data_IF_539044901578
#
_entry.id   IF_539044901578
#
_cell.length_a   1.000
_cell.length_b   1.000
_cell.length_c   1.000
_cell.angle_alpha   90.00
_cell.angle_beta   90.00
_cell.angle_gamma   90.00
#
_symmetry.space_group_name_H-M   'P 1'
#
loop_
_entity.id
_entity.type
_entity.pdbx_description
1 polymer ?
#
# COMPACT_ATOMS: atom_id res chain seq x y z
N UNK A 1 26.42 1.88 11.59
CA UNK A 1 25.16 1.58 10.36
C UNK A 1 24.05 1.61 10.70
N UNK A 2 23.09 2.77 10.34
CA UNK A 2 21.37 3.35 10.52
C UNK A 2 20.32 2.88 9.88
N UNK A 3 20.93 2.03 8.76
CA UNK A 3 19.96 1.32 7.51
C UNK A 3 20.07 0.02 7.70
N UNK A 4 18.51 -0.36 7.32
CA UNK A 4 18.31 -1.83 7.68
C UNK A 4 18.41 -2.51 6.23
N UNK A 5 18.07 -1.75 5.23
CA UNK A 5 18.83 -2.23 3.69
C UNK A 5 19.86 -1.28 3.34
N UNK A 6 20.78 -1.57 2.63
CA UNK A 6 21.48 -0.70 2.23
C UNK A 6 20.98 -0.10 0.79
N UNK A 7 19.92 -0.41 -0.21
CA UNK A 7 19.64 -0.14 -1.36
C UNK A 7 18.08 0.85 -1.05
N UNK A 8 17.79 0.97 0.51
CA UNK A 8 16.39 1.94 0.47
C UNK A 8 16.88 2.54 1.31
N UNK A 9 17.21 4.08 0.73
CA UNK A 9 17.32 5.32 1.63
C UNK A 9 16.24 6.30 1.60
N UNK A 10 16.25 6.80 2.30
CA UNK A 10 15.00 8.08 2.13
C UNK A 10 15.81 9.18 0.98
N UNK A 11 14.78 9.85 0.14
CA UNK A 11 15.25 11.36 -0.45
C UNK A 11 16.01 12.23 0.51
N UNK A 12 16.84 13.39 0.11
CA UNK A 12 17.12 14.20 0.75
C UNK A 12 16.23 15.28 0.81
N UNK A 13 15.30 15.33 0.20
CA UNK A 13 14.42 16.22 -0.23
C UNK A 13 13.69 16.04 1.05
N UNK A 14 12.92 14.99 1.43
CA UNK A 14 11.93 14.57 2.40
C UNK A 14 12.22 14.24 3.54
N UNK A 15 13.40 13.45 3.58
CA UNK A 15 13.80 13.00 4.71
C UNK A 15 13.51 13.59 5.86
N UNK A 16 13.27 12.74 7.29
CA UNK A 16 13.15 13.74 8.92
C UNK A 16 14.25 13.77 8.70
N UNK A 17 15.16 15.01 9.62
CA UNK A 17 16.15 15.19 10.16
C UNK A 17 16.09 15.46 12.01
N UNK A 18 17.26 15.19 12.59
CA UNK A 18 17.24 14.61 13.86
C UNK A 18 18.35 16.25 14.17
N UNK A 19 17.81 17.60 14.46
CA UNK A 19 18.86 17.76 15.16
C UNK A 19 19.78 17.82 16.49
N UNK A 20 18.81 17.17 16.92
CA UNK A 20 19.61 16.56 18.57
C UNK A 20 20.19 15.94 18.89
N UNK A 21 20.47 14.88 17.91
CA UNK A 21 21.21 13.91 17.30
C UNK A 21 22.78 13.76 17.00
N UNK A 22 23.72 13.01 17.03
CA UNK A 22 24.14 13.37 16.23
C UNK A 22 25.11 13.95 15.00
N UNK A 23 24.34 12.86 14.06
CA UNK A 23 24.42 13.07 13.11
C UNK A 23 23.43 13.25 11.82
N UNK A 24 22.08 13.62 12.85
CA UNK A 24 21.05 14.59 12.30
C UNK A 24 19.61 13.52 11.57
N UNK A 25 20.35 12.27 11.12
CA UNK A 25 19.99 10.79 10.48
C UNK A 25 19.22 10.00 11.07
N UNK A 26 18.08 9.95 10.43
CA UNK A 26 17.03 8.62 10.23
C UNK A 26 16.63 8.43 9.26
N UNK A 27 16.67 6.75 8.77
CA UNK A 27 16.02 6.63 7.86
C UNK A 27 13.95 6.37 7.57
N UNK A 28 13.91 7.48 7.70
CA UNK A 28 12.52 8.29 7.39
C UNK A 28 11.97 9.57 5.94
N UNK A 29 11.05 9.05 5.99
CA UNK A 29 10.28 10.65 5.12
C UNK A 29 9.27 10.93 5.44
N UNK A 30 9.46 11.98 5.19
CA UNK A 30 7.81 12.88 5.13
C UNK A 30 6.53 12.39 4.09
N UNK A 31 5.65 12.24 4.17
CA UNK A 31 4.87 11.96 3.17
C UNK A 31 3.99 13.00 3.31
N UNK A 32 3.78 13.70 2.67
CA UNK A 32 2.98 14.70 2.54
C UNK A 32 1.86 15.46 1.43
N UNK A 33 0.29 16.16 1.90
CA UNK A 33 -0.32 16.68 0.66
C UNK A 33 -0.55 15.43 -0.57
N UNK A 34 -1.16 14.66 0.03
CA UNK A 34 -1.86 13.38 -0.12
C UNK A 34 -3.91 13.25 -0.15
N UNK A 35 -4.17 14.54 0.27
CA UNK A 35 -5.35 15.29 0.32
C UNK A 35 -6.00 16.03 1.51
N UNK A 36 -6.49 16.77 1.14
CA UNK A 36 -7.16 17.82 2.19
C UNK A 36 -7.46 17.17 3.90
N UNK A 37 -8.46 16.18 3.72
CA UNK A 37 -9.12 15.09 4.68
C UNK A 37 -7.62 13.85 5.07
N UNK A 38 -6.81 13.97 4.54
CA UNK A 38 -5.50 12.62 4.56
C UNK A 38 -4.30 13.41 5.52
N UNK A 39 -4.35 12.56 6.45
CA UNK A 39 -2.97 13.07 7.75
C UNK A 39 -1.46 13.46 6.58
N UNK A 40 -0.79 13.80 6.88
CA UNK A 40 0.72 13.77 6.53
C UNK A 40 1.30 12.69 7.77
N UNK A 41 2.21 11.88 6.73
CA UNK A 41 3.00 10.76 7.14
C UNK A 41 4.41 11.07 7.58
N UNK A 42 4.82 9.98 8.68
CA UNK A 42 6.50 10.02 8.67
C UNK A 42 6.16 7.80 7.66
N UNK A 43 7.02 8.04 7.15
CA UNK A 43 7.09 6.29 6.81
C UNK A 43 8.59 6.29 7.28
N UNK A 44 8.86 5.09 7.71
CA UNK A 44 10.36 4.68 8.20
C UNK A 44 10.34 3.07 8.41
N UNK A 45 11.69 2.64 8.15
CA UNK A 45 12.26 1.59 8.69
C UNK A 45 11.12 0.94 9.65
N UNK A 46 11.65 -0.49 10.04
CA UNK A 46 11.45 -0.94 11.57
C UNK A 46 12.61 -0.91 12.17
N UNK A 47 12.82 0.22 13.40
CA UNK A 47 13.78 0.71 14.21
C UNK A 47 14.99 -0.72 14.10
N UNK A 48 16.26 -0.36 13.96
CA UNK A 48 17.32 -1.02 14.15
C UNK A 48 17.67 -1.12 15.82
N UNK A 49 18.16 -2.35 16.78
CA UNK A 49 18.24 -1.65 18.36
C UNK A 49 19.19 0.01 18.56
N UNK A 50 20.79 -0.52 16.89
CA UNK A 50 21.24 1.30 17.06
C UNK A 50 19.92 1.97 17.07
N UNK A 51 19.11 2.36 16.48
CA UNK A 51 18.45 3.19 16.19
C UNK A 51 17.25 3.43 16.76
N UNK A 52 16.73 2.70 18.07
CA UNK A 52 16.06 2.75 18.75
C UNK A 52 15.63 4.41 19.75
N UNK A 53 16.89 4.98 19.78
CA UNK A 53 17.12 6.43 20.35
C UNK A 53 16.39 7.09 19.20
N UNK A 54 16.71 7.54 18.62
CA UNK A 54 16.33 7.90 17.28
C UNK A 54 15.36 7.84 16.84
N UNK A 55 14.44 6.81 16.65
CA UNK A 55 13.42 6.24 16.32
C UNK A 55 12.34 7.46 17.50
N UNK A 56 12.32 7.42 18.70
CA UNK A 56 11.95 8.24 20.02
C UNK A 56 12.26 9.53 20.01
N UNK A 57 13.05 10.04 19.65
CA UNK A 57 13.93 11.05 19.41
C UNK A 57 12.67 11.93 18.52
N UNK A 58 13.08 11.16 17.45
CA UNK A 58 11.94 11.64 16.21
C UNK A 58 10.61 12.08 16.60
N UNK A 59 9.89 10.85 17.16
CA UNK A 59 8.37 10.93 17.82
C UNK A 59 8.28 12.11 19.27
N UNK A 60 9.36 12.45 19.41
CA UNK A 60 9.08 13.65 20.54
C UNK A 60 9.54 14.42 19.80
N UNK A 61 10.41 15.60 19.01
CA UNK A 61 10.81 15.69 18.14
C UNK A 61 9.78 16.55 17.48
N UNK A 62 9.32 15.61 16.51
CA UNK A 62 8.48 15.75 15.23
C UNK A 62 6.87 15.43 16.41
N UNK A 63 6.24 15.71 17.50
CA UNK A 63 5.10 15.96 17.94
C UNK A 63 4.19 14.61 17.59
N UNK A 64 4.84 13.29 17.23
CA UNK A 64 3.98 12.13 17.13
C UNK A 64 3.53 11.88 18.04
N UNK A 65 2.06 12.00 18.01
CA UNK A 65 1.23 11.07 19.03
C UNK A 65 0.31 9.29 18.57
N UNK A 66 0.59 9.27 17.02
CA UNK A 66 0.27 7.88 16.62
C UNK A 66 1.53 7.50 15.73
N UNK A 67 1.35 5.85 16.18
CA UNK A 67 2.71 5.15 15.46
C UNK A 67 1.78 3.98 15.06
N UNK A 68 1.92 3.71 13.94
CA UNK A 68 1.51 2.37 13.10
C UNK A 68 2.58 1.46 13.10
N UNK A 69 2.66 -0.15 13.43
CA UNK A 69 3.44 -0.59 13.13
C UNK A 69 3.21 -1.78 12.62
N UNK A 70 3.68 -1.79 11.09
CA UNK A 70 2.90 -2.79 10.11
C UNK A 70 3.41 -4.42 10.28
N UNK A 71 3.73 -4.80 10.86
CA UNK A 71 5.09 -6.03 11.31
C UNK A 71 4.40 -6.93 13.50
N UNK A 72 3.69 -7.68 12.61
CA UNK A 72 3.54 -8.89 14.30
C UNK A 72 4.57 -9.23 14.77
N UNK A 73 4.51 -9.60 16.12
CA UNK A 73 5.62 -10.16 17.12
C UNK A 73 6.48 -10.75 16.32
N UNK A 74 5.98 -12.14 15.44
CA UNK A 74 7.17 -12.81 14.87
C UNK A 74 8.08 -12.56 13.65
N UNK A 75 7.64 -11.31 12.93
CA UNK A 75 8.08 -10.68 11.73
C UNK A 75 9.61 -9.79 12.90
N UNK A 76 9.52 -9.26 13.74
CA UNK A 76 10.41 -8.34 14.60
C UNK A 76 11.60 -8.73 14.82
N UNK A 77 11.44 -10.11 15.21
CA UNK A 77 13.05 -10.87 15.09
C UNK A 77 13.69 -10.44 16.92
N UNK A 78 12.53 -9.94 17.68
CA UNK A 78 12.80 -9.93 19.09
C UNK A 78 13.56 -8.36 19.10
N UNK A 79 13.21 -7.40 17.75
CA UNK A 79 13.90 -6.55 18.02
C UNK A 79 12.62 -5.24 18.42
N UNK A 80 12.05 -5.56 19.56
CA UNK A 80 10.94 -4.37 20.47
C UNK A 80 11.36 -3.43 20.97
N UNK A 81 11.15 -2.38 20.34
CA UNK A 81 11.79 -1.00 20.52
C UNK A 81 11.29 -0.23 21.48
N UNK A 82 9.71 -0.79 21.87
CA UNK A 82 9.08 -0.15 23.39
C UNK A 82 8.55 -0.78 24.34
N UNK A 83 8.58 -0.32 25.41
CA UNK A 83 8.24 -1.12 26.82
C UNK A 83 7.42 -2.10 26.69
N UNK A 84 7.46 -3.48 27.22
CA UNK A 84 6.29 -4.58 27.48
C UNK A 84 5.47 -4.71 28.56
N UNK A 85 6.08 -4.22 29.44
CA UNK A 85 5.99 -4.83 30.73
C UNK A 85 5.25 -3.26 31.65
N UNK A 86 4.07 -2.93 32.06
CA UNK A 86 3.67 -1.40 32.85
C UNK A 86 4.76 -1.36 34.48
N UNK A 87 5.60 -2.31 34.20
CA UNK A 87 6.47 -2.23 35.33
C UNK A 87 7.73 -2.26 35.20
N UNK A 88 7.98 -2.35 33.83
CA UNK A 88 8.97 -1.91 33.53
C UNK A 88 9.57 -0.93 32.15
N UNK A 89 10.42 -0.01 32.52
CA UNK A 89 10.41 1.00 31.14
C UNK A 89 11.40 0.74 30.32
N UNK A 90 11.54 0.91 29.16
CA UNK A 90 12.59 0.65 28.05
C UNK A 90 13.21 1.89 28.31
N UNK A 91 14.24 2.25 28.67
CA UNK A 91 15.30 3.32 28.95
C UNK A 91 16.52 3.00 27.67
N UNK A 92 16.70 4.30 26.99
CA UNK A 92 17.37 3.72 25.76
C UNK A 92 17.86 5.36 25.68
N UNK A 93 19.56 5.23 26.00
CA UNK A 93 20.25 6.68 26.57
C UNK A 93 19.38 7.53 27.65
N UNK A 94 18.97 8.78 26.72
CA UNK A 94 17.99 9.83 27.78
C UNK A 94 17.13 9.43 27.28
N UNK A 95 16.35 8.45 26.16
CA UNK A 95 14.64 8.50 26.47
C UNK A 95 14.60 7.63 27.08
N UNK A 96 13.12 7.61 27.53
CA UNK A 96 12.22 6.48 28.41
C UNK A 96 11.42 6.35 27.65
N UNK A 97 10.52 5.17 27.77
CA UNK A 97 9.20 4.75 27.18
C UNK A 97 8.66 3.74 27.80
N UNK A 98 7.33 4.16 28.83
CA UNK A 98 6.83 3.65 29.49
C UNK A 98 5.31 3.25 28.95
N UNK A 99 5.20 1.64 29.57
CA UNK A 99 3.55 1.07 29.09
C UNK A 99 2.57 1.64 29.51
N UNK A 100 1.73 2.15 29.38
CA UNK A 100 0.38 2.47 30.55
C UNK A 100 -0.69 1.39 30.25
N UNK A 101 -1.52 1.28 29.34
CA UNK A 101 -2.39 0.12 28.81
C UNK A 101 -2.10 -0.49 27.23
N UNK A 102 -2.07 -1.69 27.76
CA UNK A 102 -2.33 -2.68 26.62
C UNK A 102 -3.20 -3.35 26.02
N UNK A 103 -3.86 -3.12 24.95
CA UNK A 103 -5.65 -3.37 25.03
C UNK A 103 -5.41 -4.21 23.35
N UNK A 104 -5.86 -5.62 23.37
CA UNK A 104 -5.53 -6.32 22.29
C UNK A 104 -6.93 -6.71 21.40
N UNK A 105 -6.57 -5.78 20.50
CA UNK A 105 -8.27 -5.67 19.62
C UNK A 105 -8.48 -7.02 18.19
N UNK A 106 -9.41 -7.22 17.51
CA UNK A 106 -9.46 -8.49 16.63
C UNK A 106 -7.87 -8.34 15.56
N UNK A 107 -7.41 -7.11 15.64
CA UNK A 107 -6.56 -6.98 14.07
C UNK A 107 -5.08 -6.54 14.66
N UNK A 108 -5.18 -5.88 15.52
CA UNK A 108 -3.73 -4.96 15.84
C UNK A 108 -3.90 -5.04 17.36
N UNK A 109 -2.64 -4.41 18.33
CA UNK A 109 -2.73 -4.71 19.36
C UNK A 109 -2.42 -3.03 19.61
N UNK A 110 -3.03 -2.24 20.39
CA UNK A 110 -2.97 -1.28 20.59
C UNK A 110 -1.88 -0.73 21.76
N UNK A 111 -1.26 0.21 22.13
CA UNK A 111 -0.48 0.62 23.37
C UNK A 111 -0.46 1.97 23.59
N UNK A 112 -0.63 2.59 24.77
CA UNK A 112 -0.99 4.35 24.99
C UNK A 112 0.51 3.69 26.04
N UNK A 113 1.65 4.73 25.33
CA UNK A 113 2.88 4.63 25.76
C UNK A 113 2.88 6.08 26.24
N UNK A 114 4.17 6.40 27.16
CA UNK A 114 4.72 7.88 27.61
C UNK A 114 6.28 7.34 27.70
N UNK A 115 6.44 9.05 26.65
CA UNK A 115 7.70 8.79 26.08
C UNK A 115 8.25 10.19 26.45
N UNK A 116 9.99 10.06 27.23
CA UNK A 116 10.09 11.16 27.35
C UNK A 116 11.60 11.03 27.46
N UNK A 117 12.27 12.44 27.13
CA UNK A 117 13.68 12.70 27.00
C UNK A 117 14.18 13.37 28.52
N UNK A 118 13.39 13.48 29.26
CA UNK A 118 13.56 14.60 30.29
C UNK A 118 13.30 15.56 29.99
N UNK A 119 13.29 16.43 29.03
CA UNK A 119 12.83 17.99 28.54
C UNK A 119 11.50 17.82 28.21
N UNK A 120 10.89 17.12 27.04
CA UNK A 120 9.89 17.04 26.95
C UNK A 120 9.36 15.49 27.15
N UNK A 121 7.63 15.38 27.43
CA UNK A 121 6.89 14.06 27.73
C UNK A 121 6.14 14.35 26.62
N UNK A 122 5.66 12.85 26.17
CA UNK A 122 4.43 12.86 25.30
C UNK A 122 3.75 11.40 25.73
N UNK A 123 2.77 11.33 25.27
CA UNK A 123 1.36 10.33 25.08
C UNK A 123 1.34 9.86 23.62
N UNK A 124 1.99 8.65 23.39
CA UNK A 124 1.80 8.22 21.96
C UNK A 124 0.73 6.53 21.92
N UNK A 125 -0.18 6.71 21.10
CA UNK A 125 -1.03 5.51 20.82
C UNK A 125 -0.13 5.23 19.54
N UNK A 126 -0.01 3.63 19.70
CA UNK A 126 0.72 2.84 18.82
C UNK A 126 0.04 1.48 18.90
N UNK A 127 -0.19 1.33 17.27
CA UNK A 127 -1.08 0.48 16.70
C UNK A 127 -0.03 -0.44 16.22
N UNK A 128 -0.06 -1.93 16.60
CA UNK A 128 0.42 -3.33 16.12
C UNK A 128 -0.21 -3.61 15.24
N UNK A 129 -0.30 -3.92 14.04
CA UNK A 129 -1.47 -4.90 12.71
C UNK A 129 -0.53 -5.91 12.98
N UNK A 130 -1.43 -6.79 13.44
CA UNK A 130 -1.28 -8.68 13.54
C UNK A 130 -1.42 -9.48 12.95
N UNK A 131 -2.39 -8.73 11.60
CA UNK A 131 -3.19 -9.75 10.48
C UNK A 131 -2.57 -9.80 9.03
N UNK A 132 -0.99 -9.30 9.53
CA UNK A 132 0.12 -8.81 7.73
C UNK A 132 0.38 -10.43 8.00
N UNK A 133 -0.10 -11.09 6.52
CA UNK A 133 0.84 -12.28 6.40
C UNK A 133 2.32 -12.16 6.18
N UNK A 134 3.46 -13.41 6.88
CA UNK A 134 4.66 -13.07 6.67
C UNK A 134 5.26 -12.66 5.21
N UNK A 135 4.86 -13.39 4.32
CA UNK A 135 5.30 -13.42 2.54
C UNK A 135 4.18 -13.16 1.64
N UNK A 136 3.19 -13.00 2.14
CA UNK A 136 2.14 -13.09 1.25
C UNK A 136 1.29 -11.60 1.67
N UNK A 137 0.36 -10.79 0.72
CA UNK A 137 -0.49 -10.21 1.08
C UNK A 137 -2.02 -10.97 1.95
N UNK A 138 -2.50 -9.90 3.13
CA UNK A 138 -3.45 -10.56 3.67
C UNK A 138 -4.62 -11.22 2.76
N UNK A 139 -5.51 -12.27 3.00
CA UNK A 139 -6.50 -12.62 2.16
C UNK A 139 -7.83 -11.88 1.91
N UNK A 140 -7.82 -10.71 2.64
CA UNK A 140 -9.04 -9.66 2.50
C UNK A 140 -8.50 -8.48 2.75
N UNK A 141 -8.74 -7.48 2.08
CA UNK A 141 -8.24 -5.80 2.49
C UNK A 141 -9.05 -5.51 3.57
N UNK A 142 -10.07 -5.85 3.88
CA UNK A 142 -10.65 -6.17 5.50
C UNK A 142 -10.32 -5.08 6.75
N UNK A 143 -9.06 -6.32 7.17
CA UNK A 143 -8.20 -6.06 8.46
C UNK A 143 -7.30 -5.01 8.32
N UNK A 144 -7.19 -4.52 7.40
CA UNK A 144 -6.15 -2.80 7.05
C UNK A 144 -7.23 -2.06 6.70
N UNK A 145 -8.01 -2.02 6.38
CA UNK A 145 -8.94 -0.83 6.26
C UNK A 145 -10.00 -0.58 7.34
N UNK A 146 -9.59 -1.82 8.39
CA UNK A 146 -10.43 -1.56 9.75
C UNK A 146 -9.23 -0.60 10.41
N UNK A 147 -7.61 -1.26 10.34
CA UNK A 147 -6.47 -0.41 10.88
C UNK A 147 -6.74 1.09 10.44
N UNK A 148 -6.63 1.44 9.54
CA UNK A 148 -6.95 2.47 8.24
C UNK A 148 -7.94 3.17 9.40
N UNK A 149 -9.08 3.18 9.32
CA UNK A 149 -10.56 4.10 9.77
C UNK A 149 -10.23 4.01 10.99
N UNK A 150 -9.35 3.11 12.13
CA UNK A 150 -8.89 3.30 13.31
C UNK A 150 -8.07 4.72 13.38
N UNK A 151 -7.31 4.81 12.49
CA UNK A 151 -5.85 5.41 12.40
C UNK A 151 -6.58 7.10 12.17
N UNK A 152 -7.64 6.98 11.17
CA UNK A 152 -8.14 8.26 10.29
C UNK A 152 -9.20 8.93 11.95
N UNK A 153 -9.75 8.26 12.78
CA UNK A 153 -10.54 8.14 13.74
C UNK A 153 -9.60 8.78 14.74
N UNK A 154 -8.81 8.35 15.16
CA UNK A 154 -7.93 8.72 16.18
C UNK A 154 -7.25 10.36 16.01
N UNK A 155 -6.35 10.05 14.55
CA UNK A 155 -5.77 11.42 14.35
C UNK A 155 -7.10 12.65 13.76
N UNK A 156 -8.23 12.66 13.76
CA UNK A 156 -9.28 13.74 13.61
C UNK A 156 -9.61 13.93 14.86
N UNK A 157 -9.68 12.77 15.94
CA UNK A 157 -9.84 13.57 17.15
C UNK A 157 -8.35 14.22 17.88
N UNK A 158 -7.66 14.13 17.47
CA UNK A 158 -6.39 15.23 18.08
C UNK A 158 -6.36 16.60 17.82
N UNK A 159 -8.04 17.23 16.91
CA UNK A 159 -8.56 18.51 16.95
C UNK A 159 -7.81 19.32 16.36
N UNK A 160 -7.04 20.69 16.49
CA UNK A 160 -6.49 21.61 15.57
C UNK A 160 -5.00 21.56 15.26
N UNK A 161 -4.81 20.52 16.56
CA UNK A 161 -2.72 20.51 16.04
C UNK A 161 -2.57 18.93 15.57
N UNK A 162 -2.78 18.27 14.75
CA UNK A 162 -2.95 17.19 14.09
C UNK A 162 -1.41 17.02 13.69
N UNK A 163 -0.82 16.49 14.40
CA UNK A 163 0.76 15.70 14.06
C UNK A 163 0.98 14.63 12.40
N UNK A 164 1.67 14.46 12.47
CA UNK A 164 1.85 13.63 11.14
C UNK A 164 1.76 12.19 12.16
N UNK A 165 1.53 11.33 11.40
CA UNK A 165 0.88 9.68 11.59
C UNK A 165 2.23 8.99 11.57
N UNK A 166 3.53 7.91 11.73
CA UNK A 166 4.31 7.52 12.10
C UNK A 166 3.95 5.78 11.42
N UNK A 167 4.50 5.61 10.55
CA UNK A 167 3.94 4.80 9.87
C UNK A 167 5.04 3.61 9.14
N UNK A 168 5.51 2.60 9.95
CA UNK A 168 6.50 1.42 9.47
C UNK A 168 5.78 0.36 8.87
N UNK A 169 7.05 -0.30 8.33
CA UNK A 169 7.19 -2.17 8.50
C UNK A 169 8.30 -2.32 8.48
N UNK A 170 9.03 -3.80 8.01
CA UNK A 170 10.35 -4.28 8.13
C UNK A 170 11.60 -2.71 7.01
N UNK A 171 11.16 -2.30 6.01
CA UNK A 171 11.66 -1.67 5.23
C UNK A 171 11.31 -0.06 5.11
N UNK A 172 10.45 0.11 6.06
CA UNK A 172 9.37 1.08 5.27
C UNK A 172 8.87 1.24 4.28
N UNK A 173 8.65 0.46 3.19
CA UNK A 173 8.04 0.54 1.61
C UNK A 173 7.27 -1.16 1.98
N UNK A 174 6.68 -1.49 0.78
CA UNK A 174 5.82 -1.97 -0.03
C UNK A 174 4.39 -1.91 1.27
N UNK A 175 4.41 -2.94 2.64
CA UNK A 175 3.44 -2.41 3.60
C UNK A 175 3.19 -0.97 3.73
N UNK A 176 3.94 -0.23 4.24
CA UNK A 176 3.48 1.09 4.83
C UNK A 176 3.31 1.86 3.62
N UNK A 177 3.54 1.59 1.83
CA UNK A 177 3.06 2.51 0.81
C UNK A 177 1.64 1.69 0.54
N UNK A 178 1.10 0.74 1.40
CA UNK A 178 -0.35 0.03 0.90
C UNK A 178 -0.81 0.67 1.48
N UNK A 179 -0.59 1.17 3.21
CA UNK A 179 -1.01 1.70 4.31
C UNK A 179 -1.36 3.02 3.76
N UNK A 180 -0.45 3.95 3.61
CA UNK A 180 -0.63 5.26 3.50
C UNK A 180 -1.24 5.31 2.50
N UNK A 181 -1.14 4.90 0.77
CA UNK A 181 -2.20 5.18 -0.39
C UNK A 181 -3.70 4.47 -0.02
N UNK A 182 -3.97 3.38 0.99
CA UNK A 182 -5.48 3.34 1.25
C UNK A 182 -5.83 4.29 2.06
N UNK A 183 -5.12 4.55 3.23
CA UNK A 183 -5.67 5.88 4.20
C UNK A 183 -5.91 6.79 3.66
N UNK A 184 -5.24 7.59 2.12
CA UNK A 184 -5.48 8.37 1.53
C UNK A 184 -6.79 8.63 0.93
N UNK A 185 -6.81 6.98 0.16
CA UNK A 185 -8.54 6.91 -0.29
C UNK A 185 -9.36 6.86 0.78
N UNK A 186 -9.51 6.35 1.77
CA UNK A 186 -10.18 6.63 2.76
C UNK A 186 -11.08 7.73 3.17
N UNK A 187 -9.83 8.64 3.46
CA UNK A 187 -10.17 9.82 4.04
C UNK A 187 -10.55 10.29 2.80
N UNK A 188 -10.32 10.52 1.55
CA UNK A 188 -11.08 11.19 0.81
C UNK A 188 -12.13 10.85 0.75
N UNK A 189 -12.79 9.55 0.73
CA UNK A 189 -14.14 8.58 0.48
C UNK A 189 -14.77 9.00 1.82
N UNK A 190 -14.40 9.08 2.88
CA UNK A 190 -14.91 9.70 3.93
C UNK A 190 -15.39 11.18 4.25
N UNK A 191 -14.53 12.37 3.11
CA UNK A 191 -14.64 13.43 2.94
C UNK A 191 -16.15 13.50 2.47
N UNK A 192 -16.40 15.06 3.01
CA UNK A 192 -18.16 15.42 2.65
C UNK A 192 -18.16 15.97 1.04
N UNK A 193 -17.27 16.29 0.26
CA UNK A 193 -16.59 15.44 -0.79
C UNK A 193 -16.48 15.19 -1.70
N UNK A 194 -16.87 13.21 -1.40
CA UNK A 194 -16.56 12.35 -1.66
C UNK A 194 -17.56 12.21 -2.91
N UNK A 195 -18.88 12.81 -3.14
CA UNK A 195 -19.57 12.84 -4.32
C UNK A 195 -18.34 13.41 -5.85
N UNK A 196 -17.06 14.23 -5.85
CA UNK A 196 -17.12 14.46 -6.82
C UNK A 196 -15.71 14.04 -7.74
N UNK A 197 -15.33 13.31 -7.42
CA UNK A 197 -14.37 11.23 -7.66
C UNK A 197 -13.49 10.82 -7.02
N UNK A 198 -13.72 9.26 -7.71
CA UNK A 198 -12.90 8.38 -7.03
C UNK A 198 -11.31 8.71 -7.31
N UNK A 199 -10.34 8.21 -6.02
CA UNK A 199 -9.24 8.49 -6.38
C UNK A 199 -8.62 7.57 -7.04
N UNK A 200 -7.29 7.95 -7.93
CA UNK A 200 -6.92 7.13 -8.50
C UNK A 200 -5.35 6.75 -8.11
N UNK A 201 -5.39 5.36 -7.79
CA UNK A 201 -4.48 4.58 -7.12
C UNK A 201 -3.34 4.72 -7.77
N UNK A 202 -2.76 4.69 -8.95
CA UNK A 202 -1.48 5.38 -9.63
C UNK A 202 -1.25 7.12 -9.37
N UNK A 203 -2.11 7.92 -9.35
CA UNK A 203 -1.60 9.13 -9.18
C UNK A 203 -1.54 8.95 -7.51
N UNK A 204 -2.09 8.84 -6.71
CA UNK A 204 -1.82 8.97 -4.89
C UNK A 204 -0.54 8.21 -4.81
N UNK A 205 -0.03 7.35 -5.62
CA UNK A 205 1.14 6.12 -5.27
C UNK A 205 2.22 6.94 -5.57
N UNK A 206 1.97 7.29 -7.03
CA UNK A 206 2.85 8.46 -7.58
C UNK A 206 3.39 9.99 -6.55
N UNK A 207 2.39 10.22 -6.04
CA UNK A 207 2.24 11.16 -5.02
C UNK A 207 3.43 10.94 -3.88
N UNK A 208 3.17 9.43 -3.26
CA UNK A 208 3.85 8.62 -2.22
C UNK A 208 5.33 8.75 -2.87
N UNK A 209 5.26 8.04 -4.42
CA UNK A 209 6.16 8.18 -4.80
C UNK A 209 7.64 8.94 -5.03
N UNK A 210 7.43 9.91 -4.89
CA UNK A 210 8.44 11.49 -4.86
C UNK A 210 8.86 11.77 -3.95
N UNK A 211 7.81 11.16 -2.75
CA UNK A 211 8.77 11.71 -1.37
C UNK A 211 9.17 10.53 -0.99
N UNK A 212 9.16 8.78 -1.02
CA UNK A 212 9.64 8.12 -0.52
C UNK A 212 9.80 7.30 -1.53
N UNK A 213 11.28 6.51 -1.45
CA UNK A 213 11.75 5.36 -2.10
C UNK A 213 10.71 4.27 -2.53
N UNK A 214 10.10 3.88 -3.52
CA UNK A 214 9.96 2.38 -3.55
C UNK A 214 8.60 2.25 -3.18
N UNK A 215 8.08 2.76 -2.40
CA UNK A 215 6.33 3.23 -1.84
C UNK A 215 5.43 1.44 -1.78
N UNK A 216 5.37 1.38 -2.73
CA UNK A 216 4.88 -0.18 -3.05
C UNK A 216 6.18 -1.05 -4.23
N UNK A 217 6.50 -1.85 -3.20
CA UNK A 217 7.64 -3.08 -4.12
C UNK A 217 7.74 -3.45 -5.88
N UNK A 218 6.35 -3.88 -5.81
CA UNK A 218 5.92 -4.42 -6.81
C UNK A 218 4.57 -4.14 -7.63
N UNK A 219 3.80 -4.75 -8.55
CA UNK A 219 2.54 -4.72 -9.27
C UNK A 219 1.48 -5.35 -8.07
N UNK A 220 1.77 -6.35 -7.28
CA UNK A 220 0.88 -7.00 -6.56
C UNK A 220 0.35 -6.15 -5.54
N UNK A 221 1.53 -5.03 -4.75
CA UNK A 221 1.21 -4.29 -4.08
C UNK A 221 0.50 -2.98 -4.42
N UNK A 222 0.51 -2.90 -5.48
CA UNK A 222 -0.34 -2.06 -6.24
C UNK A 222 -2.14 -2.66 -6.95
N UNK A 223 -1.80 -3.98 -7.07
CA UNK A 223 -2.81 -4.72 -7.34
C UNK A 223 -3.76 -4.70 -5.92
N UNK A 224 -3.34 -4.61 -4.86
CA UNK A 224 -3.67 -4.92 -3.31
C UNK A 224 -4.12 -3.47 -2.73
N UNK A 225 -3.39 -2.66 -3.26
CA UNK A 225 -3.79 -0.92 -3.16
C UNK A 225 -5.39 -0.70 -3.95
N UNK A 226 -5.24 -1.57 -5.09
CA UNK A 226 -6.68 -1.00 -6.10
C UNK A 226 -8.03 -2.19 -5.27
N UNK A 227 -7.11 -3.08 -4.83
CA UNK A 227 -8.59 -4.48 -4.04
C UNK A 227 -8.66 -3.43 -2.80
N UNK A 228 -8.01 -2.51 -1.61
CA UNK A 228 -8.38 -1.69 -0.49
C UNK A 228 -9.52 -0.39 -1.41
N UNK A 229 -9.11 0.32 -2.21
CA UNK A 229 -10.34 1.27 -3.04
C UNK A 229 -11.51 0.51 -3.17
N UNK A 230 -11.43 -0.74 -4.14
CA UNK A 230 -13.03 -1.78 -4.12
C UNK A 230 -13.54 -1.79 -3.29
N UNK A 231 -12.81 -2.43 -2.24
CA UNK A 231 -13.54 -3.07 -1.38
C UNK A 231 -14.14 -2.28 -0.57
N UNK A 232 -13.70 -1.29 -0.22
CA UNK A 232 -13.83 0.04 0.70
C UNK A 232 -15.13 0.96 0.03
N UNK A 233 -15.20 1.18 -0.98
CA UNK A 233 -16.05 1.72 -2.09
C UNK A 233 -17.61 0.68 -2.13
N UNK A 234 -17.38 -0.22 -2.13
CA UNK A 234 -18.35 -1.60 -2.00
C UNK A 234 -19.33 -1.97 -0.38
N UNK A 235 -18.30 -1.56 0.20
CA UNK A 235 -18.78 -1.40 1.52
C UNK A 235 -19.78 -0.15 2.00
N UNK A 236 -19.00 0.84 1.56
CA UNK A 236 -19.59 2.31 1.93
C UNK A 236 -20.90 2.31 1.15
N UNK A 237 -21.02 1.89 -0.44
CA UNK A 237 -22.29 1.92 -1.04
C UNK A 237 -23.18 1.17 -0.65
N UNK A 238 -22.56 -0.17 0.51
CA UNK A 238 -23.58 -1.34 0.82
C UNK A 238 -24.38 -0.54 1.81
N UNK A 239 -23.75 -0.01 2.70
CA UNK A 239 -23.98 0.78 4.14
C UNK A 239 -24.55 2.09 4.01
N UNK A 240 -24.78 2.60 2.44
CA UNK A 240 -25.68 3.37 2.28
C UNK A 240 -27.36 3.08 1.64
N UNK A 241 -27.37 1.62 1.58
CA UNK A 241 -28.44 1.00 0.83
C UNK A 241 -28.22 1.27 -0.84
N UNK A 242 -27.62 1.62 -1.14
CA UNK A 242 -27.23 1.82 -2.73
C UNK A 242 -26.94 0.47 -3.56
N UNK A 243 -26.02 -0.66 -2.87
CA UNK A 243 -25.83 -1.96 -3.36
C UNK A 243 -26.58 -2.90 -2.70
N UNK A 244 -27.27 -3.33 -3.18
CA UNK A 244 -27.94 -4.73 -2.57
C UNK A 244 -27.08 -6.13 -2.36
N UNK A 245 -26.98 -6.75 -1.35
CA UNK A 245 -26.25 -7.54 -0.68
C UNK A 245 -25.15 -9.20 -1.76
N UNK A 246 -25.31 -9.08 -3.11
CA UNK A 246 -24.88 -9.81 -3.70
C UNK A 246 -23.19 -9.34 -4.10
N UNK A 247 -22.45 -9.93 -3.03
CA UNK A 247 -20.98 -9.49 -3.63
C UNK A 247 -20.67 -10.63 -4.65
N UNK A 248 -19.67 -10.19 -5.73
CA UNK A 248 -19.80 -10.93 -7.10
C UNK A 248 -18.59 -11.86 -6.28
N UNK A 249 -17.69 -12.14 -5.47
CA UNK A 249 -16.48 -11.94 -5.58
C UNK A 249 -16.53 -13.87 -4.53
N UNK A 250 -17.78 -13.51 -4.06
CA UNK A 250 -17.52 -15.24 -2.98
C UNK A 250 -18.19 -16.51 -3.70
N UNK A 251 -18.04 -16.71 -5.50
CA UNK A 251 -18.74 -17.79 -5.95
C UNK A 251 -17.22 -18.32 -6.86
N UNK A 252 -16.29 -19.29 -5.90
CA UNK A 252 -15.66 -19.69 -5.88
C UNK A 252 -16.95 -20.91 -6.86
N UNK A 253 -17.15 -20.79 -8.01
CA UNK A 253 -17.36 -21.91 -8.96
C UNK A 253 -17.33 -23.37 -8.77
N UNK A 254 -18.58 -23.36 -8.25
CA UNK A 254 -19.08 -25.17 -8.78
C UNK A 254 -19.86 -24.83 -9.63
N UNK A 255 -19.65 -25.69 -10.67
CA UNK A 255 -20.74 -25.99 -12.03
C UNK A 255 -21.96 -26.12 -11.90
N UNK A 256 -22.57 -24.97 -12.36
CA UNK A 256 -23.91 -25.22 -13.01
C UNK A 256 -24.32 -24.61 -14.30
N UNK A 257 -24.46 -24.79 -15.64
CA UNK A 257 -24.37 -24.49 -16.96
C UNK A 257 -25.77 -23.12 -16.40
N UNK A 258 -25.77 -21.69 -16.85
CA UNK A 258 -26.51 -21.41 -17.02
C UNK A 258 -26.36 -20.49 -18.18
N UNK A 259 -27.16 -20.39 -19.24
CA UNK A 259 -26.65 -19.19 -20.73
C UNK A 259 -27.37 -17.82 -20.07
N UNK A 260 -26.06 -17.01 -19.49
CA UNK A 260 -26.54 -15.59 -19.73
C UNK A 260 -25.63 -14.43 -20.76
N UNK A 261 -26.36 -14.39 -22.02
CA UNK A 261 -25.04 -13.34 -22.61
C UNK A 261 -25.15 -12.20 -22.00
N UNK A 262 -23.49 -12.24 -22.38
CA UNK A 262 -22.81 -10.97 -21.37
C UNK A 262 -22.63 -9.51 -22.65
N UNK A 263 -22.87 -8.50 -22.17
CA UNK A 263 -23.87 -7.47 -23.37
C UNK A 263 -21.89 -6.96 -23.78
N UNK A 264 -20.94 -7.45 -24.02
CA UNK A 264 -19.96 -7.04 -24.80
C UNK A 264 -19.63 -8.18 -25.89
N UNK A 265 -20.11 -9.06 -26.33
CA UNK A 265 -20.00 -9.66 -27.18
C UNK A 265 -20.73 -9.61 -28.54
N UNK A 266 -21.66 -8.44 -28.40
CA UNK A 266 -22.26 -7.87 -29.61
C UNK A 266 -21.38 -7.28 -30.21
N UNK A 267 -20.09 -6.41 -29.72
CA UNK A 267 -19.19 -5.64 -30.15
C UNK A 267 -17.82 -6.27 -31.41
N UNK A 268 -17.79 -7.52 -31.03
CA UNK A 268 -16.84 -8.23 -31.64
C UNK A 268 -17.34 -8.89 -32.62
N UNK A 269 -18.43 -9.61 -32.90
CA UNK A 269 -18.99 -9.81 -33.86
C UNK A 269 -19.67 -9.44 -35.37
N UNK A 270 -19.62 -7.39 -35.15
CA UNK A 270 -19.62 -7.13 -36.15
C UNK A 270 -18.74 -6.87 -37.33
N UNK A 271 -17.30 -7.47 -37.38
CA UNK A 271 -16.42 -7.26 -38.29
C UNK A 271 -16.11 -8.53 -39.16
N UNK A 272 -16.60 -9.57 -39.26
CA UNK A 272 -16.43 -10.65 -40.24
C UNK A 272 -17.61 -11.12 -40.35
N UNK A 273 -18.44 -10.77 -41.89
CA UNK A 273 -19.23 -11.67 -42.25
C UNK A 273 -18.53 -11.60 -44.01
N UNK A 274 -17.60 -12.47 -44.07
CA UNK A 274 -17.16 -13.18 -45.34
C UNK A 274 -18.54 -14.02 -45.55
N UNK A 275 -19.32 -13.77 -46.84
CA UNK A 275 -20.51 -14.59 -47.52
C UNK A 275 -19.70 -15.94 -48.16
N UNK A 276 -20.11 -17.14 -48.47
CA UNK A 276 -19.76 -18.57 -48.85
C UNK A 276 -20.85 -19.14 -48.71
N UNK A 277 -21.90 -19.91 -49.42
CA UNK A 277 -21.52 -20.22 -51.00
C UNK A 277 -22.67 -20.60 -51.41
N UNK A 278 -23.26 -20.40 -52.29
CA UNK A 278 -24.00 -21.57 -53.28
C UNK A 278 -24.24 -21.03 -54.85
N UNK A 279 -23.67 -21.80 -55.64
CA UNK A 279 -23.54 -22.22 -57.49
C UNK A 279 -24.66 -21.13 -58.10
N UNK A 280 -24.30 -20.67 -59.67
CA UNK A 280 -23.99 -21.63 -61.10
C UNK A 280 -23.52 -20.83 -61.93
N UNK A 281 -22.38 -21.38 -62.63
CA UNK A 281 -22.40 -21.73 -63.93
C UNK A 281 -21.62 -20.48 -64.63
N UNK A 282 -20.68 -21.34 -65.19
CA UNK A 282 -20.15 -21.02 -66.76
C UNK A 282 -18.89 -19.46 -67.21
N UNK A 283 -17.86 -19.58 -66.89
CA UNK A 283 -16.84 -19.37 -68.46
C UNK A 283 -15.78 -19.21 -68.45
N UNK A 284 -14.89 -19.98 -69.80
CA UNK A 284 -13.32 -20.09 -69.85
C UNK A 284 -12.98 -18.60 -70.17
N UNK A 285 -11.45 -19.15 -70.03
CA UNK A 285 -10.22 -18.39 -70.64
C UNK A 285 -9.68 -17.45 -69.55
N UNK A 286 -8.37 -16.86 -69.79
CA UNK A 286 -7.28 -17.54 -69.87
C UNK A 286 -6.28 -16.74 -69.47
N UNK A 287 -5.08 -17.43 -69.59
CA UNK A 287 -3.49 -16.64 -69.37
C UNK A 287 -2.70 -16.04 -68.31
N UNK A 288 -1.59 -16.33 -68.64
CA UNK A 288 -0.29 -15.63 -68.22
C UNK A 288 0.13 -15.57 -66.36
N UNK A 289 0.89 -16.53 -66.14
CA UNK A 289 2.17 -16.08 -65.28
C UNK A 289 2.46 -15.05 -64.89
N UNK A 290 3.06 -14.89 -63.30
CA UNK A 290 4.45 -14.69 -62.97
C UNK A 290 4.78 -14.11 -61.63
N UNK A 291 6.39 -15.21 -61.56
CA UNK A 291 6.90 -14.91 -59.88
C UNK A 291 7.18 -13.84 -59.77
N UNK A 292 7.05 -14.21 -58.21
CA UNK A 292 7.81 -12.93 -56.88
C UNK A 292 7.98 -13.64 -55.64
N UNK A 293 9.23 -14.22 -55.15
CA UNK A 293 9.50 -14.54 -53.58
C UNK A 293 9.76 -12.84 -52.81
N UNK A 294 9.23 -12.84 -52.14
CA UNK A 294 9.79 -11.85 -51.04
C UNK A 294 9.87 -12.53 -49.60
N UNK A 295 11.12 -12.44 -48.98
CA UNK A 295 11.12 -12.97 -47.36
C UNK A 295 10.67 -11.80 -46.84
N UNK A 296 11.40 -12.21 -45.35
CA UNK A 296 10.16 -11.56 -44.16
C UNK A 296 11.25 -10.18 -43.98
N UNK A 297 10.01 -9.26 -43.77
CA UNK A 297 10.62 -7.51 -42.72
C UNK A 297 10.28 -7.65 -41.25
N UNK A 298 11.07 -7.57 -40.67
CA UNK A 298 11.63 -7.57 -39.08
C UNK A 298 11.06 -6.09 -39.12
N UNK A 299 9.95 -5.72 -37.87
CA UNK A 299 9.83 -4.62 -36.85
C UNK A 299 8.97 -5.10 -35.94
N UNK A 300 8.79 -6.12 -35.19
CA UNK A 300 8.73 -5.93 -33.42
C UNK A 300 9.67 -6.19 -32.62
N UNK A 301 9.72 -4.71 -32.32
CA UNK A 301 10.41 -4.00 -31.23
C UNK A 301 10.52 -5.55 -29.30
N UNK A 302 9.65 -6.12 -29.85
CA UNK A 302 9.63 -6.81 -28.61
C UNK A 302 10.31 -8.70 -29.27
N UNK A 303 10.77 -9.12 -30.53
CA UNK A 303 11.42 -9.78 -30.73
C UNK A 303 13.08 -9.50 -30.32
N UNK A 304 13.57 -8.82 -29.50
CA UNK A 304 14.90 -8.70 -28.86
C UNK A 304 14.98 -9.35 -27.40
N UNK A 305 13.76 -9.31 -27.27
CA UNK A 305 13.77 -9.73 -25.52
C UNK A 305 14.34 -11.35 -24.71
N UNK A 306 15.39 -11.56 -24.49
CA UNK A 306 15.30 -13.20 -24.25
C UNK A 306 14.31 -13.26 -23.63
N UNK A 307 13.14 -14.16 -23.87
CA UNK A 307 12.56 -15.13 -22.61
C UNK A 307 13.18 -15.22 -21.68
N UNK A 308 14.36 -15.58 -21.27
CA UNK A 308 15.01 -16.34 -20.35
C UNK A 308 15.76 -15.38 -19.22
N UNK A 309 15.25 -14.12 -19.44
CA UNK A 309 16.29 -12.92 -18.58
C UNK A 309 15.58 -12.94 -16.84
N UNK A 310 14.73 -13.46 -16.51
CA UNK A 310 14.09 -13.30 -15.57
C UNK A 310 15.10 -14.83 -14.79
N UNK A 311 15.23 -15.53 -15.40
CA UNK A 311 15.99 -16.34 -14.91
C UNK A 311 17.45 -16.85 -14.09
N UNK A 312 17.99 -15.95 -14.71
CA UNK A 312 19.62 -16.18 -14.43
C UNK A 312 20.09 -14.59 -13.41
N UNK A 313 18.84 -14.25 -12.78
CA UNK A 313 19.13 -13.66 -11.46
C UNK A 313 19.34 -13.87 -10.01
N UNK A 314 19.12 -15.56 -10.10
CA UNK A 314 19.47 -16.20 -8.65
C UNK A 314 20.22 -17.52 -9.37
N UNK A 315 21.05 -17.35 -9.26
CA UNK A 315 22.26 -18.41 -9.36
C UNK A 315 23.38 -17.66 -8.22
#
# INVERSE_FOLDING_TARGET
MKNRFSDILPFDSSRVELPSTKDDYINASFVKNLGHSCPSFIITQAPLPSTYADFWIMVLEKQIELVICLLADSQMSGEIYWAVSKNEDLVIGRVKVSLQSCNIRSYWVERIMSVTDGKVTRVVVHLQFTAWPQRWFPESPGPLLCLVSETLSLWSAQGRCRASVVVHCDSGAGRSGCFVVAAAFVAELQSSNAAARLPDPVVVTAAVARQRKNPLRDRDHLKFVYQCLLYYAQDMLMKRGILASKSTFDEKRTKQKSHTRHPSEDFLLNSLKEPSQFNMEERRASDASSTGSLKPNDSDPLSQIDPLWPIKRYS
#
